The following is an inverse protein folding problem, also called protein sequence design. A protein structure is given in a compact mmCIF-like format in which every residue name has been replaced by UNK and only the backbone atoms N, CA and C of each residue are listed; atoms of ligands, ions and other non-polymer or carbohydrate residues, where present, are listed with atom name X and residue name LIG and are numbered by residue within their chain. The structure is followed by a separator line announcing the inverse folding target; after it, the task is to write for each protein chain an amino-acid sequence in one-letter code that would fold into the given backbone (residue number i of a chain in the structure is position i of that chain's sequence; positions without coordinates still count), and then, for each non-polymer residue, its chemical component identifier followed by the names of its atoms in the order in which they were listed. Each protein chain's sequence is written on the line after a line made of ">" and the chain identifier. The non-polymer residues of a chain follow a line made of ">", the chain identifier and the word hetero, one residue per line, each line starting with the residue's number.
data_IF_532320146513
#
_entry.id   IF_532320146513
#
_cell.length_a   1.000
_cell.length_b   1.000
_cell.length_c   1.000
_cell.angle_alpha   90.00
_cell.angle_beta   90.00
_cell.angle_gamma   90.00
#
_symmetry.space_group_name_H-M   'P 1'
#
loop_
_entity.id
_entity.type
_entity.pdbx_description
1 polymer ?
#
# COMPACT_ATOMS: atom_id res chain seq x y z
N UNK A 1 19.92 -4.52 -12.33
CA UNK A 1 20.82 -4.16 -11.18
C UNK A 1 21.80 -4.73 -11.16
N UNK A 2 22.43 -5.77 -11.40
CA UNK A 2 23.61 -6.47 -11.64
C UNK A 2 24.60 -5.60 -12.88
N UNK A 3 24.07 -5.34 -13.67
CA UNK A 3 24.76 -4.46 -14.54
C UNK A 3 25.00 -2.96 -14.47
N UNK A 4 24.26 -2.92 -13.45
CA UNK A 4 24.43 -0.92 -12.91
C UNK A 4 25.53 -1.33 -11.74
N UNK A 5 25.18 -1.88 -10.98
CA UNK A 5 26.41 -2.39 -9.99
C UNK A 5 27.73 -2.69 -10.40
N UNK A 6 27.91 -3.28 -11.81
CA UNK A 6 28.90 -3.94 -12.28
C UNK A 6 29.44 -2.55 -13.68
N UNK A 7 28.75 -1.26 -13.79
CA UNK A 7 28.92 -0.21 -14.32
C UNK A 7 29.64 0.66 -13.60
N UNK A 8 28.86 0.61 -12.27
CA UNK A 8 28.77 2.30 -10.89
C UNK A 8 29.58 1.82 -9.81
N UNK A 9 30.41 0.56 -9.96
CA UNK A 9 30.63 0.19 -8.48
C UNK A 9 32.10 1.33 -7.81
N UNK A 10 32.65 2.13 -9.22
CA UNK A 10 33.25 3.17 -8.49
C UNK A 10 32.94 4.53 -8.15
N UNK A 11 31.56 4.77 -8.29
CA UNK A 11 30.69 6.03 -8.01
C UNK A 11 30.47 6.16 -6.45
N UNK A 12 30.60 4.75 -5.55
CA UNK A 12 30.38 5.42 -3.76
C UNK A 12 31.53 6.07 -3.57
N UNK A 13 30.88 6.79 -2.63
CA UNK A 13 32.18 7.66 -1.95
C UNK A 13 33.03 8.75 -2.93
N UNK A 14 32.20 8.99 -4.05
CA UNK A 14 32.78 9.81 -4.87
C UNK A 14 32.28 11.33 -5.37
N UNK A 15 32.93 12.34 -5.25
CA UNK A 15 32.20 13.48 -5.44
C UNK A 15 31.11 13.63 -6.48
N UNK A 16 31.83 12.81 -7.60
CA UNK A 16 31.11 12.52 -9.30
C UNK A 16 29.82 11.90 -8.70
N UNK A 17 29.37 10.90 -7.59
CA UNK A 17 28.18 10.89 -7.54
C UNK A 17 27.26 12.01 -6.37
N UNK A 18 28.15 13.15 -5.26
CA UNK A 18 27.55 14.19 -4.96
C UNK A 18 26.96 15.14 -5.87
N UNK A 19 27.56 15.41 -7.11
CA UNK A 19 27.42 16.43 -8.09
C UNK A 19 26.40 15.86 -8.81
N UNK A 20 26.42 14.96 -9.24
CA UNK A 20 25.04 14.16 -10.24
C UNK A 20 23.58 14.81 -9.69
N UNK A 21 22.94 15.52 -10.73
CA UNK A 21 21.82 16.03 -10.49
C UNK A 21 20.98 14.88 -10.44
N UNK A 22 19.71 14.85 -9.35
CA UNK A 22 18.52 13.75 -8.92
C UNK A 22 17.98 13.76 -10.34
N UNK A 23 17.79 12.49 -10.50
CA UNK A 23 17.37 11.82 -11.59
C UNK A 23 17.16 10.42 -11.47
N UNK A 24 16.65 9.86 -12.37
CA UNK A 24 15.64 8.26 -11.86
C UNK A 24 17.20 7.84 -11.96
N UNK A 25 18.20 8.02 -12.91
CA UNK A 25 19.09 7.22 -13.27
C UNK A 25 20.21 6.83 -12.16
N UNK A 26 20.56 8.54 -11.46
CA UNK A 26 21.37 8.43 -9.96
C UNK A 26 20.43 7.75 -9.13
N UNK A 27 19.16 7.39 -8.81
CA UNK A 27 18.61 6.37 -8.15
C UNK A 27 18.55 5.15 -8.05
N UNK A 28 18.72 4.87 -9.45
CA UNK A 28 19.11 3.52 -9.78
C UNK A 28 19.96 3.12 -9.06
N UNK A 29 21.38 3.93 -9.53
CA UNK A 29 22.80 3.78 -9.50
C UNK A 29 22.80 3.98 -7.70
N UNK A 30 22.28 4.12 -6.74
CA UNK A 30 22.35 4.66 -5.92
C UNK A 30 22.08 3.25 -5.02
N UNK A 31 20.73 2.56 -5.47
CA UNK A 31 20.38 1.37 -4.92
C UNK A 31 21.24 0.13 -5.32
N UNK A 32 21.89 0.53 -6.70
CA UNK A 32 22.72 -0.40 -7.08
C UNK A 32 24.05 -0.90 -6.24
N UNK A 33 23.96 0.46 -6.07
CA UNK A 33 25.47 0.48 -5.02
C UNK A 33 24.98 0.03 -3.48
N UNK A 34 23.97 0.61 -3.27
CA UNK A 34 23.88 -0.13 -1.76
C UNK A 34 23.27 -1.61 -1.69
N UNK A 35 23.04 -2.11 -3.05
CA UNK A 35 23.08 -3.44 -2.59
C UNK A 35 23.95 -4.19 -2.85
N UNK A 36 25.53 -3.58 -4.00
CA UNK A 36 26.46 -4.03 -3.60
C UNK A 36 27.07 -3.90 -2.61
N UNK A 37 27.05 -2.92 -2.03
CA UNK A 37 27.71 -2.58 -0.66
C UNK A 37 27.13 -4.11 0.66
N UNK A 38 25.82 -3.99 0.50
CA UNK A 38 25.42 -5.11 1.19
C UNK A 38 25.89 -6.64 0.95
N UNK A 39 26.10 -7.11 -0.45
CA UNK A 39 26.79 -8.08 -0.43
C UNK A 39 28.26 -8.41 -0.33
N UNK A 40 28.77 -7.45 -0.63
CA UNK A 40 29.87 -7.20 0.17
C UNK A 40 30.11 -7.56 1.92
N UNK A 41 29.05 -6.67 2.23
CA UNK A 41 29.48 -7.46 4.02
C UNK A 41 28.60 -8.41 4.39
N UNK A 42 27.90 -8.95 3.69
CA UNK A 42 27.30 -10.89 3.80
C UNK A 42 28.77 -11.63 3.07
N UNK A 43 29.26 -11.23 2.27
CA UNK A 43 30.64 -12.31 1.53
C UNK A 43 31.82 -12.05 2.48
N UNK A 44 32.35 -10.61 2.76
CA UNK A 44 33.44 -10.45 3.06
C UNK A 44 33.63 -10.25 4.97
N UNK A 45 32.23 -9.75 5.63
CA UNK A 45 31.95 -9.80 7.09
C UNK A 45 32.58 -7.98 7.20
N UNK A 46 32.10 -7.44 6.41
CA UNK A 46 32.31 -5.52 5.94
C UNK A 46 31.21 -5.13 6.47
N UNK A 47 31.61 -3.84 6.92
CA UNK A 47 30.48 -2.57 7.14
C UNK A 47 30.09 -1.53 6.37
N UNK A 48 30.19 -1.99 4.81
CA UNK A 48 30.40 -1.02 3.96
C UNK A 48 29.23 -0.41 3.34
N UNK A 49 28.33 -1.03 3.67
CA UNK A 49 26.51 -0.08 3.46
C UNK A 49 26.80 0.65 4.70
N UNK A 50 27.12 -0.07 5.85
CA UNK A 50 26.93 1.26 7.27
C UNK A 50 27.49 2.67 6.17
N UNK A 51 28.86 2.75 6.17
CA UNK A 51 29.55 3.54 6.16
C UNK A 51 28.90 4.39 5.13
N UNK A 52 28.50 3.44 3.81
CA UNK A 52 27.51 4.18 2.85
C UNK A 52 26.70 5.22 2.84
N UNK A 53 25.90 4.20 3.88
CA UNK A 53 24.40 5.46 4.86
C UNK A 53 24.48 6.37 5.19
N UNK A 54 26.11 6.38 6.02
CA UNK A 54 26.38 7.29 7.03
C UNK A 54 26.92 8.44 6.13
N UNK A 55 28.23 8.11 5.12
CA UNK A 55 28.27 8.87 3.72
C UNK A 55 27.09 10.43 3.19
N UNK A 56 26.03 8.65 2.86
CA UNK A 56 25.27 9.86 2.05
C UNK A 56 24.21 10.85 2.85
N UNK A 57 24.09 10.20 4.40
CA UNK A 57 23.51 11.25 5.12
C UNK A 57 24.17 12.23 5.26
N UNK A 58 25.91 12.30 5.46
CA UNK A 58 26.44 13.47 5.41
C UNK A 58 26.53 14.38 4.62
N UNK A 59 26.43 13.59 2.96
CA UNK A 59 26.80 14.61 1.78
C UNK A 59 25.18 15.12 1.17
N UNK A 60 23.97 14.78 2.35
CA UNK A 60 22.27 15.09 2.36
C UNK A 60 22.25 14.22 1.20
N UNK A 61 22.79 13.26 0.40
CA UNK A 61 22.10 12.65 -0.87
C UNK A 61 20.46 11.90 -0.54
N UNK A 62 19.58 12.09 -0.84
CA UNK A 62 18.16 11.63 -1.04
C UNK A 62 18.40 10.58 -1.88
N UNK A 63 17.63 9.46 -1.45
CA UNK A 63 17.09 8.00 -2.05
C UNK A 63 16.61 8.10 -3.10
N UNK A 64 15.57 9.52 -2.98
CA UNK A 64 14.49 9.59 -4.02
C UNK A 64 14.36 10.55 -4.64
N UNK A 65 13.68 10.63 -5.60
CA UNK A 65 13.96 12.46 -6.44
C UNK A 65 12.39 13.15 -5.92
N UNK A 66 12.41 14.23 -5.06
CA UNK A 66 10.52 14.93 -4.79
C UNK A 66 10.53 15.04 -5.80
N UNK A 67 10.08 13.92 -6.21
CA UNK A 67 8.23 14.24 -7.19
C UNK A 67 7.41 15.01 -5.89
N UNK A 68 7.80 15.86 -5.23
CA UNK A 68 6.42 16.97 -4.60
C UNK A 68 5.54 17.39 -5.68
N UNK A 69 4.56 16.26 -6.02
CA UNK A 69 3.23 16.84 -6.65
C UNK A 69 2.45 17.13 -5.59
N UNK A 70 2.63 18.40 -5.03
CA UNK A 70 1.30 18.97 -4.12
C UNK A 70 0.56 17.95 -3.55
N UNK A 71 0.52 17.37 -2.10
CA UNK A 71 -0.04 16.64 -1.51
C UNK A 71 -1.97 17.01 -1.41
N UNK A 72 -2.08 18.50 -1.26
CA UNK A 72 -3.30 19.35 -1.38
C UNK A 72 -4.10 19.31 -2.73
N UNK A 73 -2.65 19.27 -4.06
CA UNK A 73 -3.46 18.90 -5.26
C UNK A 73 -4.01 17.64 -5.31
N UNK A 74 -3.27 16.90 -4.93
CA UNK A 74 -3.74 15.79 -5.46
C UNK A 74 -4.99 15.16 -4.19
N UNK A 75 -5.36 15.79 -3.06
CA UNK A 75 -6.06 15.47 -2.28
C UNK A 75 -7.41 16.26 -3.07
N UNK A 76 -7.46 17.09 -3.39
CA UNK A 76 -8.39 17.57 -4.60
C UNK A 76 -8.96 17.50 -5.60
N UNK A 77 -8.04 16.51 -6.48
CA UNK A 77 -8.38 16.14 -7.55
C UNK A 77 -9.26 14.49 -7.49
N UNK A 78 -9.17 13.73 -6.27
CA UNK A 78 -9.34 12.37 -6.95
C UNK A 78 -10.65 12.28 -6.07
N UNK A 79 -11.65 12.92 -7.09
CA UNK A 79 -13.35 12.73 -6.70
C UNK A 79 -13.16 10.80 -6.79
N UNK A 80 -14.06 10.76 -5.61
CA UNK A 80 -14.40 8.96 -5.14
C UNK A 80 -15.31 8.43 -6.95
N UNK A 81 -16.00 9.72 -7.49
CA UNK A 81 -17.24 9.47 -8.24
C UNK A 81 -16.74 8.97 -9.42
N UNK A 82 -14.88 9.68 -9.60
CA UNK A 82 -14.46 9.33 -10.89
C UNK A 82 -13.48 8.18 -11.01
N UNK A 83 -12.74 7.91 -9.35
CA UNK A 83 -12.00 6.82 -9.31
C UNK A 83 -13.14 5.32 -9.33
N UNK A 84 -14.91 5.49 -8.91
CA UNK A 84 -15.83 4.76 -9.12
C UNK A 84 -16.30 4.23 -10.47
N UNK A 85 -16.19 5.06 -11.21
CA UNK A 85 -16.25 5.45 -12.51
C UNK A 85 -15.39 4.76 -13.23
N UNK A 86 -13.74 4.83 -13.23
CA UNK A 86 -13.02 4.48 -13.79
C UNK A 86 -13.01 2.48 -13.36
N UNK A 87 -12.83 2.15 -11.82
CA UNK A 87 -13.20 0.96 -11.58
C UNK A 87 -14.25 0.44 -12.51
N UNK A 88 -15.11 1.01 -12.17
CA UNK A 88 -16.20 -0.24 -13.02
C UNK A 88 -16.27 -0.53 -14.83
N UNK A 89 -15.20 0.33 -15.01
CA UNK A 89 -15.04 0.10 -16.81
C UNK A 89 -13.58 -1.12 -16.71
N UNK A 90 -13.30 -1.49 -15.54
CA UNK A 90 -11.94 -2.44 -15.58
C UNK A 90 -12.58 -3.97 -15.83
N UNK A 91 -11.66 -4.42 -16.45
CA UNK A 91 -12.12 -6.31 -16.69
C UNK A 91 -12.87 -6.75 -15.10
N UNK A 92 -14.23 -7.25 -15.41
CA UNK A 92 -14.82 -7.97 -13.97
C UNK A 92 -13.70 -8.18 -13.07
N UNK A 93 -13.07 -9.24 -13.04
CA UNK A 93 -11.68 -9.83 -12.21
C UNK A 93 -11.07 -8.30 -11.53
N UNK A 94 -10.35 -7.46 -11.80
CA UNK A 94 -9.91 -6.20 -11.82
C UNK A 94 -11.01 -5.37 -11.53
N UNK A 95 -12.22 -4.86 -11.10
CA UNK A 95 -13.25 -4.26 -11.13
C UNK A 95 -13.23 -4.82 -9.45
N UNK A 96 -14.03 -5.91 -9.53
CA UNK A 96 -14.50 -6.31 -7.90
C UNK A 96 -13.27 -6.43 -7.38
N UNK A 97 -11.51 -6.86 -7.39
CA UNK A 97 -10.87 -6.23 -7.13
C UNK A 97 -10.19 -4.85 -6.76
N UNK A 98 -10.22 -4.23 -7.72
CA UNK A 98 -10.43 -2.52 -7.69
C UNK A 98 -11.09 -2.05 -5.96
N UNK A 99 -12.13 -2.52 -6.55
CA UNK A 99 -13.66 -2.23 -5.14
C UNK A 99 -13.06 -2.93 -4.36
N UNK A 100 -12.90 -4.02 -3.66
CA UNK A 100 -12.23 -4.67 -2.59
C UNK A 100 -11.00 -3.63 -1.85
N UNK A 101 -9.96 -3.45 -2.64
CA UNK A 101 -9.26 -2.16 -2.50
C UNK A 101 -9.93 -1.04 -1.54
N UNK A 102 -10.70 -0.51 -2.59
CA UNK A 102 -10.95 0.51 -2.16
C UNK A 102 -11.63 0.44 -1.12
N UNK A 103 -12.55 -0.35 -0.56
CA UNK A 103 -13.83 -0.77 0.61
C UNK A 103 -13.04 -1.47 1.54
N UNK A 104 -11.88 -2.02 1.53
CA UNK A 104 -10.97 -2.94 2.69
C UNK A 104 -9.84 -1.65 2.79
N UNK A 105 -9.40 -0.59 2.29
CA UNK A 105 -8.47 0.33 2.80
C UNK A 105 -7.12 -0.68 3.07
N UNK A 106 -6.92 -1.55 2.62
CA UNK A 106 -5.50 -2.61 2.82
C UNK A 106 -4.75 -1.58 1.67
N UNK A 107 -3.26 -2.07 2.18
CA UNK A 107 -2.24 -1.99 1.00
C UNK A 107 -2.46 -2.67 0.14
N UNK A 108 -1.84 -2.67 -0.93
CA UNK A 108 -1.53 -3.50 -2.66
C UNK A 108 -1.21 -5.03 -2.03
N UNK A 109 -0.41 -4.82 -1.26
CA UNK A 109 0.27 -6.55 -1.05
C UNK A 109 -0.71 -7.40 0.13
N UNK A 110 -1.13 -6.45 1.01
CA UNK A 110 -2.54 -7.06 1.79
C UNK A 110 -3.30 -7.32 1.34
N UNK A 111 -3.70 -6.74 0.12
CA UNK A 111 -5.62 -7.17 -0.41
C UNK A 111 -5.50 -8.24 -1.51
N UNK A 112 -4.58 -8.07 -1.99
CA UNK A 112 -3.89 -9.14 -2.67
C UNK A 112 -4.12 -10.44 -1.91
N UNK A 113 -2.91 -10.85 -1.07
CA UNK A 113 -3.08 -11.38 0.52
C UNK A 113 -4.42 -11.85 0.62
N UNK A 114 -5.13 -11.23 0.87
CA UNK A 114 -6.96 -10.82 1.67
C UNK A 114 -7.73 -11.75 1.26
N UNK A 115 -7.71 -11.23 -0.58
CA UNK A 115 -8.26 -11.56 -1.57
C UNK A 115 -8.18 -12.51 -2.27
N UNK A 116 -6.81 -13.03 -1.74
CA UNK A 116 -6.55 -14.90 -2.64
C UNK A 116 -6.77 -15.92 -1.31
N UNK A 117 -6.86 -15.27 -0.06
CA UNK A 117 -7.32 -15.95 1.14
C UNK A 117 -8.27 -15.84 1.39
N UNK A 118 -9.38 -15.10 1.11
CA UNK A 118 -10.30 -14.54 1.62
C UNK A 118 -11.47 -15.32 2.23
N UNK A 119 -11.40 -16.77 2.22
CA UNK A 119 -12.29 -17.77 2.64
C UNK A 119 -11.53 -17.88 3.76
N UNK A 120 -10.39 -18.12 4.23
CA UNK A 120 -9.52 -18.52 5.43
C UNK A 120 -9.82 -18.06 6.41
N UNK A 121 -9.63 -16.20 5.92
CA UNK A 121 -9.67 -14.46 7.06
C UNK A 121 -10.92 -14.19 7.48
N UNK A 122 -11.81 -14.67 6.81
CA UNK A 122 -12.82 -13.63 7.06
C UNK A 122 -13.86 -14.45 7.98
N UNK A 123 -14.55 -13.59 9.10
CA UNK A 123 -15.24 -14.53 10.07
C UNK A 123 -16.54 -13.46 10.22
N UNK A 124 -17.51 -13.77 9.74
CA UNK A 124 -18.69 -12.76 9.58
C UNK A 124 -18.81 -11.88 9.25
N UNK A 125 -17.97 -11.47 7.85
CA UNK A 125 -18.15 -10.04 7.72
C UNK A 125 -16.57 -9.07 7.98
N UNK A 126 -15.80 -10.13 8.72
CA UNK A 126 -14.51 -9.06 9.42
C UNK A 126 -13.69 -9.87 9.04
N UNK A 127 -12.51 -9.33 8.39
CA UNK A 127 -11.15 -9.95 7.93
C UNK A 127 -10.08 -9.59 8.98
N UNK A 128 -9.57 -10.16 9.47
CA UNK A 128 -8.60 -10.58 10.86
C UNK A 128 -7.16 -10.61 9.92
N UNK A 129 -6.24 -9.55 9.88
CA UNK A 129 -5.33 -9.23 8.92
C UNK A 129 -3.96 -9.67 9.91
N UNK A 130 -3.65 -10.14 10.84
CA UNK A 130 -2.79 -10.37 12.05
C UNK A 130 -1.84 -11.51 11.28
N UNK A 131 -0.42 -10.50 11.19
CA UNK A 131 0.52 -11.41 10.62
C UNK A 131 2.17 -10.80 11.34
N UNK A 132 1.73 -9.76 12.08
CA UNK A 132 3.39 -9.44 12.41
C UNK A 132 3.51 -9.72 13.92
N UNK A 133 4.13 -11.44 13.97
CA UNK A 133 4.80 -11.63 15.12
C UNK A 133 5.71 -10.73 15.91
N UNK A 134 6.69 -10.00 14.99
CA UNK A 134 7.33 -9.07 15.77
C UNK A 134 7.00 -7.87 16.05
N UNK A 135 6.03 -7.03 15.47
CA UNK A 135 5.52 -5.94 15.95
C UNK A 135 4.33 -5.99 16.78
N UNK A 136 3.67 -7.13 17.45
CA UNK A 136 2.51 -7.34 17.59
C UNK A 136 1.41 -6.66 17.60
N UNK A 137 1.30 -6.25 16.14
CA UNK A 137 0.44 -4.82 15.47
C UNK A 137 -0.59 -5.68 14.69
N UNK A 138 -1.90 -5.44 14.94
CA UNK A 138 -3.30 -6.19 14.82
C UNK A 138 -4.24 -4.95 13.96
N UNK A 139 -4.58 -5.34 13.13
CA UNK A 139 -5.75 -5.01 12.55
C UNK A 139 -6.69 -5.67 11.69
N UNK A 140 -7.90 -5.16 11.90
CA UNK A 140 -9.09 -5.86 11.19
C UNK A 140 -9.58 -5.20 10.22
N UNK A 141 -10.36 -5.60 9.05
CA UNK A 141 -10.93 -4.69 7.73
C UNK A 141 -12.05 -5.78 8.11
N UNK A 142 -13.59 -4.48 7.71
CA UNK A 142 -14.67 -5.14 7.50
C UNK A 142 -14.41 -5.68 5.60
N UNK A 143 -15.09 -6.89 5.66
CA UNK A 143 -15.64 -7.83 4.47
C UNK A 143 -16.95 -7.07 3.74
N UNK A 144 -17.63 -6.44 2.78
CA UNK A 144 -18.39 -6.18 2.61
C UNK A 144 -19.29 -7.51 1.86
N UNK A 145 -20.49 -8.04 2.30
CA UNK A 145 -21.34 -8.63 2.12
C UNK A 145 -21.51 -9.08 0.14
N UNK A 146 -21.71 -7.73 -0.20
CA UNK A 146 -21.82 -7.83 -1.91
C UNK A 146 -20.22 -8.57 -2.77
N UNK A 147 -19.10 -8.18 -1.85
CA UNK A 147 -17.69 -8.10 -1.83
C UNK A 147 -17.43 -9.93 -1.66
N UNK A 148 -18.19 -10.21 -0.63
CA UNK A 148 -17.57 -11.37 0.00
C UNK A 148 -18.50 -12.22 -1.12
N UNK A 149 -19.31 -12.28 -1.45
CA UNK A 149 -20.09 -13.72 -2.60
C UNK A 149 -18.83 -13.10 -3.86
N UNK A 150 -18.87 -11.80 -3.96
CA UNK A 150 -17.92 -11.83 -5.67
C UNK A 150 -16.42 -12.59 -5.55
N UNK A 151 -16.41 -12.78 -4.31
CA UNK A 151 -14.68 -13.41 -5.07
C UNK A 151 -14.66 -14.55 -4.51
N UNK A 152 -14.42 -15.61 -6.10
CA UNK A 152 -14.37 -16.59 -6.44
C UNK A 152 -13.06 -17.16 -6.91
N UNK A 153 -12.51 -15.84 -7.11
CA UNK A 153 -10.95 -16.17 -8.12
C UNK A 153 -9.77 -15.85 -7.50
N UNK A 154 -8.48 -15.48 -7.87
CA UNK A 154 -7.61 -15.00 -7.11
C UNK A 154 -7.16 -14.13 -8.70
N UNK A 155 -6.27 -13.13 -8.04
CA UNK A 155 -5.33 -12.15 -8.74
C UNK A 155 -3.91 -12.33 -8.48
N UNK A 156 -2.86 -12.04 -9.74
CA UNK A 156 -1.74 -11.61 -9.45
C UNK A 156 -1.06 -10.55 -9.75
N UNK A 157 0.20 -10.35 -9.31
CA UNK A 157 0.45 -8.69 -8.85
C UNK A 157 0.51 -8.24 -10.62
N UNK A 158 1.50 -9.06 -11.23
CA UNK A 158 1.65 -8.58 -13.13
C UNK A 158 0.31 -7.99 -13.55
N UNK A 159 -1.22 -8.71 -13.11
CA UNK A 159 -2.35 -8.67 -13.85
C UNK A 159 -3.24 -7.44 -13.01
N UNK A 160 -2.31 -7.27 -11.57
CA UNK A 160 -2.89 -5.77 -10.84
C UNK A 160 -2.18 -4.62 -11.20
N UNK A 161 -1.01 -4.94 -11.77
CA UNK A 161 0.19 -3.60 -11.94
C UNK A 161 -0.94 -3.48 -13.91
N UNK A 162 -0.96 -4.35 -14.34
CA UNK A 162 -1.46 -3.85 -16.18
C UNK A 162 -2.34 -3.33 -15.80
N UNK A 163 -3.73 -3.56 -15.27
CA UNK A 163 -5.26 -3.32 -15.20
C UNK A 163 -5.28 -2.24 -13.81
N UNK A 164 -4.56 -1.79 -12.75
CA UNK A 164 -5.07 -0.90 -12.23
C UNK A 164 -4.12 -0.46 -11.79
N UNK A 165 -3.34 0.09 -13.13
CA UNK A 165 -2.10 1.61 -13.03
C UNK A 165 -2.33 3.02 -13.25
N UNK A 166 -2.37 3.80 -12.74
CA UNK A 166 -2.80 5.01 -12.54
C UNK A 166 -3.75 5.98 -13.45
N UNK A 167 -3.09 5.45 -14.77
CA UNK A 167 -3.71 6.19 -16.41
C UNK A 167 -5.16 6.14 -16.37
N UNK A 168 -5.34 4.27 -15.93
CA UNK A 168 -6.94 3.95 -15.96
C UNK A 168 -7.85 4.46 -14.52
N UNK A 169 -7.23 4.42 -13.78
CA UNK A 169 -8.00 4.91 -12.75
C UNK A 169 -7.92 6.42 -12.25
N UNK A 170 -7.66 6.91 -12.97
CA UNK A 170 -6.96 8.37 -12.84
C UNK A 170 -5.97 9.02 -11.41
N UNK A 171 -5.57 7.43 -10.33
CA UNK A 171 -5.19 7.68 -9.26
C UNK A 171 -4.18 6.77 -8.81
N UNK A 172 -2.96 6.81 -8.36
CA UNK A 172 -2.53 5.41 -7.72
C UNK A 172 -2.96 4.12 -6.87
N UNK A 173 -3.07 3.26 -6.72
CA UNK A 173 -3.69 2.52 -6.32
C UNK A 173 -3.81 2.49 -4.68
N UNK A 174 -2.97 2.69 -4.17
CA UNK A 174 -2.77 3.50 -2.87
C UNK A 174 -3.44 4.37 -2.76
N UNK A 175 -3.86 5.09 -3.16
CA UNK A 175 -4.67 6.53 -3.03
C UNK A 175 -6.34 6.23 -2.81
N UNK A 176 -6.99 4.58 -2.68
CA UNK A 176 -7.89 4.13 -2.82
C UNK A 176 -7.98 3.70 -1.25
N UNK A 177 -6.96 3.61 -0.41
CA UNK A 177 -6.70 3.86 0.78
C UNK A 177 -7.37 4.91 1.42
N UNK A 178 -6.68 6.33 0.64
CA UNK A 178 -6.67 7.11 1.08
C UNK A 178 -8.26 7.77 1.59
N UNK A 179 -8.96 7.50 0.33
CA UNK A 179 -10.53 7.67 -0.28
C UNK A 179 -10.88 6.46 0.82
N UNK A 180 -10.66 5.58 1.19
CA UNK A 180 -11.33 4.94 2.34
C UNK A 180 -11.12 5.31 3.49
N UNK A 181 -9.84 5.96 4.31
CA UNK A 181 -9.54 6.75 5.08
C UNK A 181 -10.57 7.44 5.47
N UNK A 182 -10.99 8.31 4.47
CA UNK A 182 -11.35 9.71 4.50
C UNK A 182 -13.02 9.10 4.86
N UNK A 183 -13.85 8.13 4.16
CA UNK A 183 -15.11 7.78 4.04
C UNK A 183 -15.34 7.30 5.62
N UNK A 184 -14.57 6.36 6.09
CA UNK A 184 -14.42 5.76 7.41
C UNK A 184 -14.54 6.64 8.27
N UNK A 185 -13.41 7.36 8.56
CA UNK A 185 -13.08 8.47 9.82
C UNK A 185 -14.55 9.65 9.72
N UNK A 186 -14.90 10.16 8.54
CA UNK A 186 -15.41 11.22 8.34
C UNK A 186 -17.18 10.55 8.58
N UNK A 187 -17.33 9.15 8.35
CA UNK A 187 -19.06 8.46 8.71
C UNK A 187 -19.23 7.27 9.63
N UNK A 188 -18.18 7.02 10.04
CA UNK A 188 -17.62 5.63 10.82
C UNK A 188 -17.61 6.28 12.27
N UNK A 189 -16.14 6.31 12.41
CA UNK A 189 -15.26 6.67 13.49
C UNK A 189 -13.70 6.42 13.34
N UNK A 190 -13.45 7.83 13.79
CA UNK A 190 -12.06 8.00 12.84
C UNK A 190 -10.87 6.69 13.80
N UNK A 191 -11.71 6.27 15.13
CA UNK A 191 -10.26 5.50 15.73
C UNK A 191 -10.09 4.05 14.76
N UNK A 192 -11.57 3.59 14.38
CA UNK A 192 -11.70 2.17 13.54
C UNK A 192 -11.10 2.82 12.21
N UNK A 193 -10.84 3.62 11.92
CA UNK A 193 -10.70 4.02 10.25
C UNK A 193 -8.49 4.01 10.81
N UNK A 194 -8.62 4.26 11.83
CA UNK A 194 -6.75 4.46 12.03
C UNK A 194 -6.62 2.67 12.21
N UNK A 195 -7.49 1.92 13.26
CA UNK A 195 -7.01 0.92 13.60
C UNK A 195 -7.42 -0.04 12.09
N UNK A 196 -8.61 0.13 11.44
CA UNK A 196 -8.67 -0.45 10.19
C UNK A 196 -7.08 -0.45 9.08
N UNK A 197 -6.31 0.48 9.14
CA UNK A 197 -5.43 1.12 8.35
C UNK A 197 -3.85 0.54 9.26
N UNK A 198 -4.27 -0.28 10.32
CA UNK A 198 -3.09 -0.30 10.71
C UNK A 198 -2.05 0.41 11.43
N UNK A 199 -2.48 1.53 11.53
CA UNK A 199 -2.00 2.80 11.98
C UNK A 199 -2.14 2.92 14.04
N UNK A 200 -2.93 1.96 14.22
CA UNK A 200 -2.76 1.80 15.49
C UNK A 200 -3.29 0.32 16.32
N UNK A 201 -3.61 -0.46 16.82
CA UNK A 201 -4.05 -1.82 17.45
C UNK A 201 -3.04 -2.65 17.14
N UNK A 202 -2.93 -3.07 19.04
CA UNK A 202 -1.90 -4.09 19.28
C UNK A 202 -2.38 -5.00 20.06
N UNK A 203 -2.59 -6.85 20.06
CA UNK A 203 -2.98 -7.93 20.03
C UNK A 203 -3.83 -7.52 21.58
N UNK A 204 -3.64 -6.75 22.71
CA UNK A 204 -4.18 -6.14 23.61
C UNK A 204 -5.68 -5.40 23.15
N UNK A 205 -5.27 -4.44 22.57
CA UNK A 205 -6.37 -3.71 22.06
C UNK A 205 -7.35 -4.14 20.80
N UNK A 206 -7.01 -5.21 20.60
CA UNK A 206 -7.86 -6.31 19.45
C UNK A 206 -9.11 -6.06 20.22
N UNK A 207 -9.43 -6.56 21.39
CA UNK A 207 -10.63 -7.06 22.27
C UNK A 207 -11.45 -5.98 22.36
N UNK A 208 -10.79 -4.56 21.85
CA UNK A 208 -11.47 -3.47 22.14
C UNK A 208 -12.25 -2.95 20.90
N UNK A 209 -11.23 -3.19 19.66
CA UNK A 209 -11.65 -2.76 18.34
C UNK A 209 -12.65 -3.81 17.75
N UNK A 210 -12.46 -5.39 18.04
CA UNK A 210 -13.73 -6.19 17.22
C UNK A 210 -14.92 -6.01 17.32
N UNK A 211 -15.12 -5.82 19.15
CA UNK A 211 -16.90 -5.56 19.03
C UNK A 211 -17.03 -4.20 18.81
N UNK A 212 -16.55 -3.31 18.81
CA UNK A 212 -16.47 -1.83 18.38
C UNK A 212 -17.21 -2.00 16.78
N UNK A 213 -16.07 -2.36 15.87
CA UNK A 213 -16.40 -2.85 14.68
C UNK A 213 -18.07 -3.78 14.40
N UNK A 214 -17.73 -4.79 15.55
CA UNK A 214 -19.34 -5.13 14.89
C UNK A 214 -20.18 -4.59 15.36
N UNK A 215 -20.48 -3.46 16.46
CA UNK A 215 -21.26 -2.64 16.36
C UNK A 215 -21.68 -1.40 15.55
N UNK A 216 -20.87 -1.42 14.85
CA UNK A 216 -20.80 -0.35 13.55
C UNK A 216 -20.45 -0.89 12.34
N UNK A 217 -20.89 -2.21 12.15
CA UNK A 217 -20.91 -3.27 10.98
C UNK A 217 -22.36 -2.68 9.83
N UNK A 218 -23.22 -2.51 10.76
CA UNK A 218 -24.74 -2.05 10.05
C UNK A 218 -24.60 -0.52 9.40
N UNK A 219 -23.74 0.50 10.05
CA UNK A 219 -23.47 1.82 9.59
C UNK A 219 -22.57 1.54 8.96
N UNK A 220 -21.64 0.78 9.05
CA UNK A 220 -20.72 0.64 7.86
C UNK A 220 -21.26 -0.06 6.19
N UNK A 221 -22.08 -0.75 6.38
CA UNK A 221 -22.68 -1.05 4.91
C UNK A 221 -23.19 -0.55 4.46
N UNK A 222 -23.89 0.38 5.40
CA UNK A 222 -24.88 1.45 4.76
C UNK A 222 -24.52 2.82 4.51
N UNK A 223 -23.01 2.89 4.76
CA UNK A 223 -22.49 3.99 4.25
C UNK A 223 -22.22 3.70 2.93
N UNK A 224 -21.46 2.38 2.68
CA UNK A 224 -20.43 1.96 1.60
C UNK A 224 -21.83 1.39 0.22
N UNK A 225 -22.77 1.02 0.92
CA UNK A 225 -23.56 0.42 0.21
C UNK A 225 -24.30 1.79 -1.40
N UNK A 226 -24.18 3.08 -0.54
CA UNK A 226 -24.34 4.49 -1.45
C UNK A 226 -22.84 4.37 -2.78
N UNK A 227 -22.02 4.00 -2.34
CA UNK A 227 -21.24 3.96 -3.34
C UNK A 227 -21.38 2.25 -4.53
N UNK A 228 -21.19 1.35 -3.69
CA UNK A 228 -21.48 0.11 -4.24
C UNK A 228 -22.34 -0.18 -5.41
N UNK A 229 -22.47 -0.81 -6.55
CA UNK A 229 -23.82 -0.80 -7.30
C UNK A 229 -24.34 -1.65 -6.75
N UNK A 230 -25.60 -1.98 -7.32
CA UNK A 230 -26.65 -2.98 -6.54
C UNK A 230 -26.47 -4.49 -7.36
N UNK A 231 -25.76 -4.72 -8.31
CA UNK A 231 -24.78 -5.50 -8.65
C UNK A 231 -23.85 -5.49 -9.33
N UNK A 232 -22.07 -6.56 -8.76
CA UNK A 232 -21.14 -6.48 -9.13
C UNK A 232 -20.73 -8.03 -9.80
#
# INVERSE_FOLDING_TARGET
>A
MYRYSKKYYSLPFTDELVTMKESRNRCDILKSTANLTRYLDIKNDTSFHEELTNWMKKKEIKWSIRNNKNNYFIANQISLKDVLGSIRKLPRKYSIFGMFVLVSGLRTEESMMAFNNHSKICHDGIMEMFWDRETKRTNAVYCHPKLHDSISYTVNETGVRRNLKSSILGCELRYLRKLNYTINATKIDPLLAEFMQGRRGNVSQRHYFLPLMNNNRKKWVRVWNKFLPAKI
#
